data_IF_681445683312
#
_entry.id   IF_681445683312
#
_cell.length_a   1.000
_cell.length_b   1.000
_cell.length_c   1.000
_cell.angle_alpha   90.00
_cell.angle_beta   90.00
_cell.angle_gamma   90.00
#
_symmetry.space_group_name_H-M   'P 1'
#
loop_
_entity.id
_entity.type
_entity.pdbx_description
1 polymer ?
#
# COMPACT_ATOMS: atom_id res chain seq x y z
N UNK A 1 5.25 -6.40 49.17
CA UNK A 1 4.74 -6.33 48.14
C UNK A 1 5.89 -7.59 47.03
N UNK A 2 5.62 -8.69 46.67
CA UNK A 2 7.34 -9.05 45.49
C UNK A 2 7.37 -8.10 44.59
N UNK A 3 8.53 -8.13 44.06
CA UNK A 3 9.28 -7.30 43.27
C UNK A 3 8.28 -7.55 41.94
N UNK A 4 7.76 -8.48 41.46
CA UNK A 4 7.29 -8.44 40.37
C UNK A 4 5.69 -8.11 40.33
N UNK A 5 4.85 -7.72 41.59
CA UNK A 5 4.11 -6.97 41.67
C UNK A 5 4.38 -5.52 41.19
N UNK A 6 5.23 -4.93 42.12
CA UNK A 6 5.49 -3.49 41.89
C UNK A 6 5.50 -3.55 40.44
N UNK A 7 6.61 -3.88 39.63
CA UNK A 7 6.55 -4.07 38.02
C UNK A 7 5.53 -4.14 37.48
N UNK A 8 4.76 -4.90 37.70
CA UNK A 8 3.50 -4.49 36.87
C UNK A 8 2.17 -4.00 37.37
N UNK A 9 1.97 -3.30 38.74
CA UNK A 9 1.34 -2.00 38.80
C UNK A 9 1.95 -0.51 37.84
N UNK A 10 3.66 -1.01 37.92
CA UNK A 10 4.03 0.23 36.87
C UNK A 10 3.76 -0.12 35.48
N UNK A 11 3.98 -1.55 34.75
CA UNK A 11 3.36 -1.24 33.48
C UNK A 11 2.13 -0.79 33.12
N UNK A 12 0.96 -1.00 34.51
CA UNK A 12 -0.30 -1.02 34.21
C UNK A 12 -0.45 0.66 33.98
N UNK A 13 0.52 1.83 35.12
CA UNK A 13 0.29 3.03 34.73
C UNK A 13 0.15 3.52 33.71
N UNK A 14 1.32 3.37 32.43
CA UNK A 14 0.95 3.51 31.13
C UNK A 14 -0.09 2.93 30.50
N UNK A 15 -1.47 2.54 31.03
CA UNK A 15 -2.53 2.97 30.29
C UNK A 15 -2.35 2.12 29.29
N UNK A 16 -2.19 0.16 29.34
CA UNK A 16 -2.26 -0.31 27.82
C UNK A 16 -3.79 -0.57 27.83
N UNK A 17 -4.10 -0.19 26.76
CA UNK A 17 -5.27 -0.66 25.94
C UNK A 17 -5.35 -1.47 24.80
N UNK A 18 -6.61 -2.31 24.91
CA UNK A 18 -7.07 -3.69 24.48
C UNK A 18 -6.90 -3.03 22.84
N UNK A 19 -6.39 -3.97 22.05
CA UNK A 19 -6.64 -3.52 20.16
C UNK A 19 -8.30 -3.75 20.12
N UNK A 20 -8.64 -2.40 19.61
CA UNK A 20 -10.06 -2.63 19.75
C UNK A 20 -10.55 -3.18 17.78
N UNK A 21 -9.49 -3.61 17.37
CA UNK A 21 -9.52 -4.00 15.90
C UNK A 21 -9.36 -5.19 15.61
N UNK A 22 -8.90 -6.25 16.81
CA UNK A 22 -8.14 -7.60 16.39
C UNK A 22 -8.63 -8.46 17.31
N UNK A 23 -9.96 -8.47 17.63
CA UNK A 23 -10.55 -9.42 18.40
C UNK A 23 -10.68 -10.61 17.38
N UNK A 24 -10.53 -10.73 16.39
CA UNK A 24 -10.42 -12.15 15.63
C UNK A 24 -9.10 -13.18 15.75
N UNK A 25 -8.04 -12.12 15.86
CA UNK A 25 -6.91 -13.16 15.81
C UNK A 25 -6.37 -12.52 17.02
N UNK A 26 -6.18 -11.75 18.02
CA UNK A 26 -5.40 -11.66 19.36
C UNK A 26 -6.36 -11.32 20.78
N UNK A 27 -7.61 -12.24 21.09
CA UNK A 27 -8.27 -12.03 21.99
C UNK A 27 -7.75 -11.76 22.99
N UNK A 28 -7.30 -10.57 24.00
CA UNK A 28 -6.70 -10.38 25.26
C UNK A 28 -5.68 -9.66 24.85
N UNK A 29 -4.76 -9.46 24.24
CA UNK A 29 -3.87 -8.94 24.03
C UNK A 29 -4.04 -7.08 24.08
N UNK A 30 -3.47 -6.46 24.89
CA UNK A 30 -3.36 -4.90 24.99
C UNK A 30 -1.99 -4.39 24.29
N UNK A 31 -1.99 -2.84 24.20
CA UNK A 31 -1.28 -2.35 23.44
C UNK A 31 -0.91 -1.00 24.01
N UNK A 32 0.29 -0.58 24.57
CA UNK A 32 0.80 0.84 24.49
C UNK A 32 1.08 1.67 23.45
N UNK A 33 1.01 3.19 23.03
CA UNK A 33 1.64 3.60 22.06
C UNK A 33 2.75 3.49 21.77
N UNK A 34 3.04 3.75 20.33
CA UNK A 34 4.51 3.05 19.34
C UNK A 34 5.29 3.94 19.92
N UNK A 35 5.09 5.16 20.65
CA UNK A 35 6.28 6.06 20.83
C UNK A 35 7.00 5.55 22.45
N UNK A 36 6.11 4.74 22.95
CA UNK A 36 6.87 4.13 24.37
C UNK A 36 7.51 2.79 24.13
N UNK A 37 9.04 2.54 24.81
CA UNK A 37 9.59 1.36 24.74
C UNK A 37 10.05 0.67 26.03
N UNK A 38 10.11 -0.61 26.15
CA UNK A 38 10.38 -1.31 27.12
C UNK A 38 11.32 -0.76 28.01
N UNK A 39 12.67 -0.28 26.97
CA UNK A 39 13.99 0.76 27.79
C UNK A 39 13.20 1.95 28.50
N UNK A 40 12.62 3.09 27.69
CA UNK A 40 11.97 4.16 28.12
C UNK A 40 11.44 3.88 29.64
N UNK A 41 10.30 2.94 29.59
CA UNK A 41 9.19 2.22 30.93
C UNK A 41 10.41 1.78 32.12
N UNK A 42 11.18 1.04 31.39
CA UNK A 42 12.34 0.68 32.36
C UNK A 42 12.99 1.99 33.64
N UNK A 43 13.50 3.33 32.62
CA UNK A 43 14.33 3.94 32.56
C UNK A 43 13.45 4.78 33.71
N UNK A 44 12.05 4.42 33.63
CA UNK A 44 11.07 5.60 34.34
C UNK A 44 10.82 4.90 35.83
N UNK A 45 11.05 3.53 35.58
CA UNK A 45 11.13 2.38 36.58
C UNK A 45 11.76 2.74 38.06
N UNK A 46 13.14 3.03 37.09
CA UNK A 46 14.53 3.01 37.74
C UNK A 46 14.71 4.07 38.78
N UNK A 47 14.04 4.81 38.34
CA UNK A 47 13.86 6.47 38.84
C UNK A 47 13.20 6.50 40.83
N UNK A 48 12.23 4.63 40.54
CA UNK A 48 11.19 4.09 41.77
C UNK A 48 12.46 3.13 42.64
N UNK A 49 12.49 2.54 41.73
CA UNK A 49 13.63 1.36 42.54
C UNK A 49 14.48 0.97 41.35
N UNK A 50 15.78 0.52 41.65
CA UNK A 50 16.79 -0.23 40.74
C UNK A 50 16.40 -1.54 40.73
N UNK A 51 16.41 -1.86 39.52
CA UNK A 51 16.18 -3.86 38.70
C UNK A 51 17.25 -3.61 37.66
N UNK A 52 16.78 -5.07 37.14
CA UNK A 52 17.55 -5.23 35.92
C UNK A 52 17.06 -4.76 34.63
N UNK A 53 16.97 -4.18 33.69
CA UNK A 53 16.63 -4.41 32.61
C UNK A 53 15.62 -5.80 32.60
N UNK A 54 16.90 -6.75 32.43
CA UNK A 54 16.09 -8.53 31.76
C UNK A 54 15.34 -8.91 32.72
N UNK A 55 15.38 -8.67 34.05
CA UNK A 55 14.07 -8.52 35.25
C UNK A 55 12.79 -8.12 34.48
N UNK A 56 13.07 -6.32 34.33
CA UNK A 56 11.81 -5.49 34.03
C UNK A 56 11.57 -6.54 32.66
N UNK A 57 12.34 -6.51 31.25
CA UNK A 57 11.76 -7.37 29.87
C UNK A 57 11.03 -7.99 30.17
N UNK A 58 11.79 -9.30 30.80
CA UNK A 58 10.82 -10.44 31.39
C UNK A 58 9.47 -10.19 31.82
N UNK A 59 9.15 -9.77 32.80
CA UNK A 59 8.11 -9.34 33.36
C UNK A 59 6.78 -8.91 32.44
N UNK A 60 7.42 -7.74 31.67
CA UNK A 60 6.75 -6.99 30.66
C UNK A 60 6.58 -8.33 29.25
N UNK A 61 7.02 -8.72 29.39
CA UNK A 61 6.50 -10.17 28.25
C UNK A 61 5.85 -11.18 28.68
N UNK A 62 5.58 -11.08 30.15
CA UNK A 62 4.16 -11.65 30.77
C UNK A 62 3.33 -11.08 30.72
N UNK A 63 3.05 -9.54 30.41
CA UNK A 63 1.71 -9.20 30.61
C UNK A 63 0.78 -9.26 29.22
N UNK A 64 1.35 -9.82 28.00
CA UNK A 64 0.43 -9.69 27.00
C UNK A 64 -0.21 -8.26 26.56
N UNK A 65 1.17 -7.75 26.55
CA UNK A 65 0.89 -6.06 26.11
C UNK A 65 2.39 -6.06 24.85
N UNK A 66 1.41 -5.43 23.62
CA UNK A 66 2.51 -4.68 22.59
C UNK A 66 2.61 -3.42 22.66
N UNK A 67 3.17 -3.05 21.85
CA UNK A 67 3.25 -1.60 21.02
C UNK A 67 2.36 -1.41 19.77
N UNK A 68 1.50 -0.38 20.30
CA UNK A 68 0.20 -0.42 18.95
C UNK A 68 1.34 0.25 17.80
N UNK A 69 1.52 -0.70 16.69
CA UNK A 69 2.08 0.32 15.43
C UNK A 69 0.85 1.28 14.94
N UNK A 70 0.89 2.43 14.48
CA UNK A 70 0.38 2.85 13.80
C UNK A 70 -0.58 2.14 12.69
N UNK A 71 -2.06 2.02 12.71
CA UNK A 71 -2.80 1.48 12.05
C UNK A 71 -2.67 2.19 10.68
N UNK A 72 -2.38 1.79 9.40
CA UNK A 72 -2.53 2.30 8.53
C UNK A 72 -3.87 3.52 8.21
N UNK A 73 -3.63 4.23 7.37
CA UNK A 73 -4.70 5.08 7.30
C UNK A 73 -6.18 4.30 7.87
N UNK A 74 -6.69 5.25 8.48
CA UNK A 74 -8.39 4.63 9.09
C UNK A 74 -9.10 5.31 7.76
N UNK A 75 -9.88 4.57 7.52
CA UNK A 75 -10.97 4.60 6.33
C UNK A 75 -12.22 6.00 7.00
N UNK A 76 -12.08 7.06 6.71
CA UNK A 76 -12.82 8.20 6.76
C UNK A 76 -14.20 7.95 6.94
N UNK A 77 -15.18 7.37 6.40
CA UNK A 77 -16.09 6.82 6.21
C UNK A 77 -16.72 5.93 7.46
N UNK A 78 -15.49 4.33 7.40
CA UNK A 78 -15.51 3.60 8.81
C UNK A 78 -15.83 4.75 10.32
N UNK A 79 -14.69 5.42 10.08
CA UNK A 79 -14.35 6.57 11.62
C UNK A 79 -15.51 7.38 11.69
N UNK A 80 -16.29 7.59 10.74
CA UNK A 80 -17.61 8.78 10.49
C UNK A 80 -18.47 8.28 11.20
N UNK A 81 -18.68 6.61 10.58
CA UNK A 81 -19.84 5.90 11.36
C UNK A 81 -19.37 5.15 12.73
N UNK A 82 -18.28 5.05 12.98
CA UNK A 82 -17.78 4.46 14.65
C UNK A 82 -18.33 5.87 15.87
N UNK A 83 -18.33 7.33 15.35
CA UNK A 83 -18.02 7.72 16.17
C UNK A 83 -19.65 8.41 16.18
N UNK A 84 -20.69 8.04 14.89
CA UNK A 84 -22.16 8.11 14.76
C UNK A 84 -22.73 7.05 15.58
N UNK A 85 -22.22 5.79 16.01
CA UNK A 85 -23.09 4.84 16.75
C UNK A 85 -23.06 4.93 18.53
N UNK A 86 -21.87 5.77 18.68
CA UNK A 86 -21.60 6.02 19.70
C UNK A 86 -22.96 6.99 20.33
N UNK A 87 -23.55 7.79 19.81
CA UNK A 87 -24.49 8.61 19.39
C UNK A 87 -26.15 8.04 19.81
N UNK A 88 -26.25 6.62 19.94
CA UNK A 88 -26.91 6.09 20.54
C UNK A 88 -28.20 6.00 19.54
N UNK A 89 -27.92 5.71 17.65
CA UNK A 89 -28.84 5.78 16.57
C UNK A 89 -29.81 4.56 16.26
N UNK A 90 -31.17 5.02 15.59
CA UNK A 90 -31.50 3.46 15.29
C UNK A 90 -31.03 3.26 13.73
N UNK A 91 -30.39 2.68 12.91
CA UNK A 91 -29.90 1.97 12.45
C UNK A 91 -30.83 1.85 10.94
N UNK A 92 -32.26 1.90 11.34
CA UNK A 92 -33.04 1.41 10.28
C UNK A 92 -33.49 2.49 9.75
N UNK A 93 -33.94 3.78 9.70
CA UNK A 93 -33.50 5.05 9.03
C UNK A 93 -32.56 5.90 8.69
N UNK A 94 -31.31 5.31 9.37
CA UNK A 94 -29.98 7.03 9.91
C UNK A 94 -29.28 6.60 8.42
N UNK A 95 -29.11 7.66 8.12
CA UNK A 95 -28.28 7.92 6.15
C UNK A 95 -27.27 7.72 6.79
N UNK A 96 -26.78 7.59 7.41
CA UNK A 96 -24.94 7.75 8.05
C UNK A 96 -24.52 5.87 8.08
N UNK A 97 -25.54 5.13 8.48
CA UNK A 97 -25.64 3.85 9.04
C UNK A 97 -25.77 3.26 7.78
N UNK A 98 -26.93 3.61 6.71
CA UNK A 98 -27.19 3.10 5.27
C UNK A 98 -25.85 3.58 4.41
N UNK A 99 -24.95 4.56 4.59
CA UNK A 99 -24.12 4.78 3.70
C UNK A 99 -23.09 3.67 4.65
N UNK A 100 -22.69 3.46 5.38
CA UNK A 100 -21.01 2.44 6.06
C UNK A 100 -22.01 1.06 5.61
N UNK A 101 -23.18 0.47 5.83
CA UNK A 101 -23.70 -0.55 5.20
C UNK A 101 -23.37 -0.82 3.36
N UNK A 102 -23.28 0.43 2.83
CA UNK A 102 -23.36 0.03 1.21
C UNK A 102 -21.51 0.13 1.59
N UNK A 103 -21.38 1.12 1.62
CA UNK A 103 -19.73 1.04 2.02
C UNK A 103 -19.02 -0.29 2.58
N UNK A 104 -19.32 -0.92 3.47
CA UNK A 104 -19.26 -2.47 3.97
C UNK A 104 -19.36 -3.41 3.04
N UNK A 105 -20.28 -3.62 2.43
CA UNK A 105 -20.68 -4.61 1.50
C UNK A 105 -19.14 -4.13 0.14
N UNK A 106 -19.37 -2.59 -0.28
CA UNK A 106 -18.57 -2.83 -1.64
C UNK A 106 -17.00 -2.81 -1.48
N UNK A 107 -16.13 -2.68 0.39
CA UNK A 107 -14.84 -3.32 0.59
C UNK A 107 -15.13 -4.81 0.54
N UNK A 108 -15.72 -5.11 1.46
CA UNK A 108 -16.25 -7.00 1.67
C UNK A 108 -15.95 -7.67 -0.10
N UNK A 109 -17.01 -7.47 -0.55
CA UNK A 109 -16.91 -7.94 -2.37
C UNK A 109 -16.03 -7.68 -3.07
N UNK A 110 -15.21 -6.29 -2.93
CA UNK A 110 -13.60 -6.12 -3.47
C UNK A 110 -12.89 -6.68 -2.91
N UNK A 111 -12.70 -7.01 -1.52
CA UNK A 111 -11.69 -8.02 -0.83
C UNK A 111 -12.07 -9.57 -1.20
N UNK A 112 -13.17 -9.76 -1.12
CA UNK A 112 -13.30 -11.11 -1.87
C UNK A 112 -13.09 -11.16 -3.70
N UNK A 113 -13.12 -11.03 -4.43
CA UNK A 113 -13.20 -10.43 -5.97
C UNK A 113 -11.50 -10.24 -5.61
N UNK A 114 -10.76 -9.94 -4.99
CA UNK A 114 -9.12 -10.00 -5.10
C UNK A 114 -8.69 -11.39 -4.28
N UNK A 115 -9.23 -11.91 -3.21
CA UNK A 115 -8.53 -13.02 -2.77
C UNK A 115 -8.99 -13.99 -3.61
N UNK A 116 -10.25 -14.12 -4.38
CA UNK A 116 -11.13 -15.01 -5.59
C UNK A 116 -9.52 -15.43 -6.49
N UNK A 117 -9.11 -14.14 -7.40
CA UNK A 117 -7.68 -13.50 -7.74
C UNK A 117 -6.69 -14.06 -7.94
N UNK A 118 -6.57 -13.99 -6.13
CA UNK A 118 -5.17 -14.56 -6.02
C UNK A 118 -5.02 -15.74 -5.84
N UNK A 119 -5.93 -16.77 -5.32
CA UNK A 119 -6.38 -17.98 -5.36
C UNK A 119 -6.90 -18.85 -6.48
N UNK A 120 -7.41 -18.40 -7.39
CA UNK A 120 -8.11 -18.72 -8.84
C UNK A 120 -6.41 -19.57 -9.49
N UNK A 121 -5.93 -20.03 -10.09
CA UNK A 121 -5.22 -20.53 -11.46
C UNK A 121 -4.97 -19.95 -12.54
N UNK A 122 -4.41 -18.87 -12.90
CA UNK A 122 -3.92 -18.14 -13.99
C UNK A 122 -3.74 -18.40 -15.39
N UNK A 123 -4.05 -18.72 -15.92
CA UNK A 123 -3.18 -18.80 -17.57
C UNK A 123 -1.99 -18.30 -17.77
N UNK A 124 -1.23 -18.83 -18.70
CA UNK A 124 0.32 -18.35 -18.84
C UNK A 124 0.01 -17.54 -19.83
N UNK A 125 -0.92 -16.72 -20.51
CA UNK A 125 -1.51 -15.66 -21.02
C UNK A 125 -1.95 -14.70 -20.49
N UNK A 126 -1.69 -14.80 -18.67
CA UNK A 126 -2.38 -13.74 -18.08
C UNK A 126 -1.59 -13.44 -17.00
N UNK A 127 -1.56 -12.18 -16.57
CA UNK A 127 -0.34 -11.63 -15.60
C UNK A 127 -1.65 -10.80 -14.49
N UNK A 128 -1.58 -11.03 -13.63
CA UNK A 128 -2.61 -10.65 -12.34
C UNK A 128 -1.32 -9.82 -11.43
N UNK A 129 -1.45 -8.32 -10.91
CA UNK A 129 -0.93 -7.32 -10.34
C UNK A 129 -1.43 -6.50 -9.55
N UNK A 130 -1.30 -6.71 -7.71
CA UNK A 130 -1.54 -5.21 -7.50
C UNK A 130 -0.45 -4.43 -7.38
N UNK A 131 -1.25 -2.82 -7.65
CA UNK A 131 -0.13 -2.04 -8.22
C UNK A 131 -0.02 -0.88 -6.54
N UNK A 132 0.84 -0.43 -6.21
CA UNK A 132 0.70 0.64 -5.43
C UNK A 132 2.27 1.28 -5.53
N UNK A 133 1.90 2.89 -5.42
CA UNK A 133 2.89 4.12 -4.91
C UNK A 133 3.78 3.40 -4.09
N UNK A 134 4.97 3.71 -3.49
CA UNK A 134 5.36 3.60 -2.12
C UNK A 134 5.46 4.88 -1.65
N UNK A 135 5.00 4.71 -0.66
CA UNK A 135 5.54 6.00 -0.04
C UNK A 135 7.40 6.75 -0.16
N UNK A 136 7.67 7.97 -1.15
CA UNK A 136 8.34 8.76 -0.91
C UNK A 136 9.71 8.31 -0.55
N UNK A 137 10.76 7.52 -0.89
CA UNK A 137 11.93 7.10 -0.47
C UNK A 137 13.15 8.51 -0.64
N UNK A 138 13.59 8.52 -0.04
CA UNK A 138 14.75 9.53 0.09
C UNK A 138 16.02 9.28 0.30
N UNK A 139 16.73 9.72 -0.21
CA UNK A 139 18.56 9.73 -0.62
C UNK A 139 19.35 10.85 -0.35
N UNK A 140 20.35 10.81 -0.31
CA UNK A 140 20.87 9.31 0.71
C UNK A 140 20.52 9.65 2.20
N UNK A 141 20.32 8.18 2.75
CA UNK A 141 20.11 8.04 3.74
C UNK A 141 21.58 7.73 4.66
N UNK A 142 22.03 8.35 5.77
CA UNK A 142 23.15 8.18 6.48
C UNK A 142 22.74 8.43 7.70
N UNK A 143 23.49 7.71 8.60
CA UNK A 143 23.24 7.52 9.79
C UNK A 143 23.90 9.01 11.17
N UNK A 144 24.32 9.55 10.24
CA UNK A 144 25.45 10.89 10.81
C UNK A 144 24.55 12.18 10.72
N UNK A 145 25.21 12.60 11.78
CA UNK A 145 23.92 14.20 12.05
C UNK A 145 24.22 15.34 10.52
N UNK A 146 25.68 14.66 9.87
CA UNK A 146 25.17 15.70 8.62
C UNK A 146 24.42 15.82 7.70
N UNK A 147 23.84 14.18 7.97
CA UNK A 147 21.95 13.97 6.91
C UNK A 147 21.10 15.16 7.09
N UNK A 148 20.68 15.47 8.16
CA UNK A 148 20.23 17.01 8.18
C UNK A 148 20.25 18.24 7.70
N UNK A 149 21.11 18.23 6.78
CA UNK A 149 22.12 19.49 6.43
C UNK A 149 22.44 19.53 4.45
N UNK A 150 22.15 17.63 4.31
CA UNK A 150 22.22 17.57 2.59
C UNK A 150 20.67 17.45 2.75
N UNK A 151 20.36 17.87 1.02
CA UNK A 151 19.44 17.58 0.26
C UNK A 151 19.52 16.65 0.02
N UNK A 152 17.41 15.76 0.27
CA UNK A 152 17.12 14.69 -0.02
C UNK A 152 16.63 14.31 -1.61
N UNK A 153 17.50 13.42 -2.44
CA UNK A 153 16.59 13.16 -3.46
C UNK A 153 15.47 12.24 -3.28
N UNK A 154 14.02 13.16 -3.45
CA UNK A 154 13.31 12.08 -3.97
C UNK A 154 13.41 10.68 -4.60
N UNK A 155 13.02 9.67 -4.09
CA UNK A 155 13.21 8.54 -5.57
C UNK A 155 11.19 7.91 -5.37
N UNK A 156 10.94 7.86 -6.35
CA UNK A 156 9.66 6.64 -6.82
C UNK A 156 9.75 5.59 -6.67
N UNK A 157 8.77 4.72 -5.97
CA UNK A 157 8.27 3.49 -6.75
C UNK A 157 7.29 3.30 -6.80
N UNK A 158 7.25 2.66 -7.86
CA UNK A 158 5.90 2.36 -8.25
C UNK A 158 5.76 0.51 -8.34
N UNK A 159 4.96 -0.17 -7.47
CA UNK A 159 5.03 -1.72 -7.12
C UNK A 159 3.88 -2.54 -7.78
N UNK A 160 4.90 -3.36 -9.08
CA UNK A 160 3.61 -4.27 -9.55
C UNK A 160 3.68 -5.35 -8.32
N UNK A 161 3.26 -6.12 -7.44
CA UNK A 161 3.24 -7.19 -6.91
C UNK A 161 2.30 -8.01 -7.65
N UNK A 162 3.07 -9.45 -7.93
CA UNK A 162 2.36 -10.44 -8.47
C UNK A 162 1.22 -10.96 -7.25
N UNK A 163 0.21 -11.52 -8.14
CA UNK A 163 -0.98 -12.25 -7.04
C UNK A 163 -0.71 -13.67 -7.14
N UNK A 164 0.41 -13.96 -8.27
CA UNK A 164 1.06 -15.56 -8.37
C UNK A 164 2.52 -15.37 -8.51
N UNK A 165 2.84 -16.70 -9.31
CA UNK A 165 4.28 -17.05 -9.51
C UNK A 165 5.58 -16.20 -10.32
N UNK A 166 4.68 -14.86 -11.12
CA UNK A 166 5.47 -14.02 -11.86
C UNK A 166 6.54 -13.00 -11.15
N UNK A 167 6.46 -13.06 -9.80
CA UNK A 167 7.25 -12.35 -9.34
C UNK A 167 7.11 -10.49 -9.56
N UNK A 168 7.39 -9.97 -8.41
CA UNK A 168 7.03 -8.04 -8.44
C UNK A 168 8.17 -7.31 -8.87
N UNK A 169 7.21 -6.31 -9.36
CA UNK A 169 8.20 -5.75 -10.41
C UNK A 169 8.17 -4.29 -9.64
N UNK A 170 9.27 -3.58 -9.10
CA UNK A 170 9.65 -2.49 -8.75
C UNK A 170 10.04 -1.20 -9.66
N UNK A 171 9.10 -0.76 -10.01
CA UNK A 171 9.56 0.36 -11.34
C UNK A 171 9.88 1.87 -10.65
N UNK A 172 11.14 1.95 -10.33
CA UNK A 172 11.56 2.89 -9.93
C UNK A 172 12.52 4.34 -10.95
N UNK A 173 12.24 5.62 -10.54
CA UNK A 173 13.05 6.59 -11.30
C UNK A 173 13.04 7.83 -9.30
N UNK A 174 13.12 8.92 -9.84
CA UNK A 174 13.80 10.23 -9.16
C UNK A 174 13.62 11.30 -9.68
N UNK A 175 13.44 12.40 -8.88
CA UNK A 175 12.66 13.49 -9.12
C UNK A 175 13.55 14.28 -10.15
N UNK A 176 14.60 14.09 -10.32
CA UNK A 176 15.49 14.80 -11.25
C UNK A 176 15.25 14.29 -12.90
N UNK A 177 14.60 12.99 -13.06
CA UNK A 177 13.81 12.79 -14.38
C UNK A 177 12.49 12.99 -14.18
N UNK A 178 11.54 12.88 -13.38
CA UNK A 178 10.55 13.46 -13.78
C UNK A 178 9.56 13.51 -12.10
N UNK A 179 8.42 13.59 -11.96
CA UNK A 179 7.83 13.70 -11.08
C UNK A 179 6.83 12.38 -10.49
N UNK A 180 5.90 12.46 -10.07
CA UNK A 180 4.86 11.09 -10.09
C UNK A 180 3.36 11.75 -10.00
N UNK A 181 3.09 12.68 -11.62
CA UNK A 181 2.06 12.89 -12.66
C UNK A 181 1.38 11.55 -12.65
N UNK A 182 -0.16 11.60 -13.36
CA UNK A 182 -0.91 10.62 -14.09
C UNK A 182 -0.15 10.20 -15.32
N UNK A 183 0.25 10.62 -16.38
CA UNK A 183 1.37 10.54 -17.04
C UNK A 183 2.42 9.29 -16.83
N UNK A 184 3.55 10.30 -15.52
CA UNK A 184 4.72 9.49 -15.38
C UNK A 184 4.31 7.95 -14.98
N UNK A 185 2.84 7.41 -13.90
CA UNK A 185 2.56 6.51 -13.48
C UNK A 185 1.65 5.86 -14.87
N UNK A 186 1.39 6.16 -15.58
CA UNK A 186 1.54 5.32 -17.17
C UNK A 186 2.12 5.11 -17.91
N UNK A 187 3.09 5.40 -17.59
CA UNK A 187 4.46 5.15 -18.50
C UNK A 187 5.62 4.11 -17.01
N UNK A 188 5.15 3.89 -16.11
CA UNK A 188 5.69 2.62 -15.06
C UNK A 188 4.78 1.04 -16.06
N UNK A 189 2.97 1.82 -16.12
CA UNK A 189 2.80 0.69 -16.66
C UNK A 189 3.03 0.33 -18.07
N UNK A 190 3.41 1.27 -18.98
CA UNK A 190 3.69 1.06 -19.94
C UNK A 190 5.12 0.25 -19.92
N UNK A 191 5.46 0.51 -19.18
CA UNK A 191 7.23 -0.07 -18.89
C UNK A 191 7.12 -1.55 -18.57
N UNK A 192 6.10 -2.20 -17.45
CA UNK A 192 5.65 -3.62 -17.24
C UNK A 192 5.04 -4.06 -18.25
N UNK A 193 4.07 -3.62 -19.37
CA UNK A 193 3.58 -4.35 -20.28
C UNK A 193 3.99 -4.46 -21.35
N UNK A 194 4.75 -3.26 -22.02
CA UNK A 194 6.03 -3.39 -22.75
C UNK A 194 7.46 -4.45 -23.07
N UNK A 195 7.69 -4.65 -21.58
CA UNK A 195 8.69 -5.86 -20.97
C UNK A 195 8.40 -7.03 -20.61
N UNK A 196 6.65 -7.10 -20.77
CA UNK A 196 6.47 -8.41 -20.82
C UNK A 196 6.67 -9.61 -21.38
N UNK A 197 6.48 -10.72 -21.05
CA UNK A 197 6.93 -11.72 -22.05
C UNK A 197 5.83 -11.51 -23.13
N UNK A 198 6.16 -12.19 -24.35
CA UNK A 198 5.10 -11.93 -25.44
C UNK A 198 3.62 -12.63 -25.58
N UNK A 199 4.35 -14.03 -24.13
CA UNK A 199 2.72 -15.08 -24.13
C UNK A 199 1.91 -14.58 -23.50
N UNK A 200 1.61 -13.46 -22.77
CA UNK A 200 1.13 -12.87 -22.06
C UNK A 200 0.01 -11.30 -22.85
N UNK A 201 -0.97 -12.15 -22.80
CA UNK A 201 -2.11 -10.85 -23.47
C UNK A 201 -2.99 -10.56 -22.50
N UNK A 202 -3.35 -11.13 -21.21
CA UNK A 202 -4.02 -9.85 -20.68
C UNK A 202 -3.66 -10.10 -19.06
N UNK A 203 -3.91 -8.09 -19.03
CA UNK A 203 -3.39 -7.78 -17.19
C UNK A 203 -4.95 -7.46 -16.36
N UNK A 204 -4.46 -7.73 -15.47
CA UNK A 204 -5.77 -7.61 -14.42
C UNK A 204 -4.36 -6.64 -13.31
N UNK A 205 -4.87 -5.70 -13.21
CA UNK A 205 -4.01 -5.06 -12.16
C UNK A 205 -5.22 -4.56 -10.60
N UNK A 206 -4.95 -4.61 -9.83
CA UNK A 206 -5.83 -4.49 -9.07
C UNK A 206 -4.99 -2.90 -8.41
N UNK A 207 -5.89 -2.08 -7.83
CA UNK A 207 -5.37 -0.71 -7.79
C UNK A 207 -6.45 0.03 -6.84
N UNK A 208 -5.54 1.09 -5.58
CA UNK A 208 -6.05 1.67 -4.58
C UNK A 208 -6.90 2.84 -5.50
N UNK A 209 -7.70 3.75 -4.85
CA UNK A 209 -8.79 4.46 -5.59
C UNK A 209 -8.17 5.85 -5.76
N UNK A 210 -7.02 6.45 -5.72
CA UNK A 210 -6.26 7.47 -5.95
C UNK A 210 -6.42 8.04 -7.20
N UNK A 211 -7.30 9.21 -7.27
CA UNK A 211 -7.55 9.62 -8.56
C UNK A 211 -6.59 10.42 -9.25
N UNK A 212 -5.51 11.04 -8.48
CA UNK A 212 -4.29 11.38 -9.28
C UNK A 212 -3.37 10.41 -9.92
N UNK A 213 -3.23 9.55 -9.14
CA UNK A 213 -2.84 8.36 -9.89
C UNK A 213 -3.46 6.98 -10.82
N UNK A 214 -4.30 6.61 -10.25
CA UNK A 214 -4.77 5.10 -10.73
C UNK A 214 -5.93 5.11 -11.40
N UNK A 215 -6.81 6.32 -11.21
CA UNK A 215 -8.37 6.43 -11.14
C UNK A 215 -8.33 7.91 -12.03
N UNK A 216 -7.63 7.74 -12.89
CA UNK A 216 -7.68 9.58 -13.94
C UNK A 216 -8.20 8.67 -15.50
N UNK A 217 -8.62 9.74 -16.55
CA UNK A 217 -8.68 9.46 -17.75
C UNK A 217 -7.17 9.63 -18.09
N UNK A 218 -6.24 9.91 -18.06
CA UNK A 218 -5.02 9.66 -18.35
C UNK A 218 -4.65 8.50 -18.72
N UNK A 219 -4.87 7.59 -17.54
CA UNK A 219 -4.33 6.34 -17.30
C UNK A 219 -5.71 5.37 -18.60
N UNK A 220 -6.55 6.13 -18.16
CA UNK A 220 -7.57 4.97 -19.18
C UNK A 220 -7.25 5.45 -20.52
N UNK A 221 -6.85 6.35 -21.39
CA UNK A 221 -6.35 6.40 -22.27
C UNK A 221 -5.20 5.75 -22.74
N UNK A 222 -4.23 6.15 -21.96
CA UNK A 222 -3.49 5.26 -22.07
C UNK A 222 -3.40 3.28 -22.16
N UNK A 223 -4.28 2.84 -21.35
CA UNK A 223 -4.59 1.70 -21.99
C UNK A 223 -5.67 1.56 -23.43
N UNK A 224 -6.46 2.17 -23.41
CA UNK A 224 -6.99 2.14 -24.72
C UNK A 224 -5.74 2.29 -25.58
N UNK A 225 -4.70 3.09 -25.70
CA UNK A 225 -4.14 3.15 -26.71
C UNK A 225 -3.32 1.84 -26.61
N UNK A 226 -2.40 1.35 -25.22
CA UNK A 226 -1.86 -0.17 -25.37
C UNK A 226 -2.71 -1.27 -26.29
N UNK A 227 -4.01 -1.55 -26.09
CA UNK A 227 -4.87 -2.22 -26.30
C UNK A 227 -4.75 -2.50 -27.69
N UNK A 228 -4.75 -1.23 -27.97
CA UNK A 228 -5.04 -1.13 -29.54
C UNK A 228 -3.57 -0.98 -30.80
N UNK A 229 -2.45 -1.48 -29.55
CA UNK A 229 -1.30 -1.32 -30.28
C UNK A 229 -0.81 -2.54 -30.55
N UNK A 230 -0.53 -2.62 -31.64
CA UNK A 230 0.42 -4.37 -32.31
C UNK A 230 0.96 -5.33 -31.25
N UNK A 231 2.14 -4.23 -30.70
CA UNK A 231 2.92 -4.67 -29.16
C UNK A 231 1.87 -5.01 -28.08
N UNK A 232 0.78 -4.50 -27.77
CA UNK A 232 -0.20 -4.61 -26.75
C UNK A 232 -0.48 -5.85 -26.36
N UNK A 233 -1.31 -5.77 -25.29
CA UNK A 233 -2.23 -6.56 -24.85
C UNK A 233 -3.27 -6.99 -25.24
N UNK A 234 -3.86 -7.73 -25.72
CA UNK A 234 -5.77 -8.16 -25.94
C UNK A 234 -6.35 -7.44 -25.00
N UNK A 235 -6.39 -7.49 -23.89
CA UNK A 235 -7.07 -6.98 -22.76
C UNK A 235 -6.01 -6.16 -21.30
N UNK A 236 -6.96 -5.42 -20.95
CA UNK A 236 -6.48 -4.95 -19.72
C UNK A 236 -7.72 -4.51 -18.71
N UNK A 237 -7.36 -5.35 -17.50
CA UNK A 237 -8.53 -4.91 -16.56
C UNK A 237 -8.07 -4.40 -15.23
N UNK A 238 -8.81 -3.28 -15.05
CA UNK A 238 -8.61 -2.54 -13.57
C UNK A 238 -10.14 -2.77 -12.53
N UNK A 239 -9.33 -3.52 -11.56
CA UNK A 239 -10.49 -3.55 -10.65
C UNK A 239 -9.63 -2.58 -9.17
N UNK A 240 -10.56 -1.75 -8.81
CA UNK A 240 -10.34 -0.80 -7.98
C UNK A 240 -10.72 -1.45 -6.44
N UNK A 241 -9.91 -1.14 -5.50
CA UNK A 241 -10.16 -1.01 -3.90
C UNK A 241 -11.12 0.04 -3.76
N UNK A 242 -11.95 -0.67 -2.34
CA UNK A 242 -12.75 0.51 -1.63
C UNK A 242 -11.28 1.83 -0.86
N UNK A 243 -11.75 2.54 -1.09
CA UNK A 243 -10.80 3.98 -0.41
C UNK A 243 -10.94 3.12 1.22
N UNK A 244 -9.50 3.55 1.55
CA UNK A 244 -9.42 3.76 2.75
C UNK A 244 -9.43 1.58 3.80
N UNK A 245 -9.43 0.94 2.25
CA UNK A 245 -9.55 -0.40 2.38
C UNK A 245 -8.94 -1.31 1.62
N UNK A 246 -7.44 -0.96 1.22
CA UNK A 246 -7.06 -1.21 0.32
C UNK A 246 -5.11 -2.29 0.75
N UNK A 247 -5.75 -3.28 1.37
CA UNK A 247 -4.70 -3.58 1.79
C UNK A 247 -4.33 -4.93 0.90
N UNK A 248 -2.85 -5.01 -0.01
CA UNK A 248 -2.87 -5.55 -1.07
C UNK A 248 -1.04 -6.04 -0.80
N UNK A 249 -0.84 -6.93 -2.06
CA UNK A 249 0.37 -7.96 -2.08
C UNK A 249 1.70 -6.57 -2.40
N UNK A 250 1.43 -5.71 -2.87
CA UNK A 250 2.54 -4.54 -2.64
C UNK A 250 2.51 -3.81 -1.39
N UNK A 251 1.39 -3.78 -0.72
CA UNK A 251 2.46 -3.01 0.98
C UNK A 251 2.70 -4.53 1.44
N UNK A 252 3.05 -5.58 1.54
CA UNK A 252 4.22 -6.55 1.99
C UNK A 252 5.75 -6.61 1.19
N UNK A 253 5.41 -5.89 0.01
CA UNK A 253 7.16 -5.35 -1.01
C UNK A 253 7.55 -4.23 0.01
N UNK A 254 6.44 -2.81 0.25
CA UNK A 254 6.90 -2.03 0.52
C UNK A 254 7.36 -2.31 1.97
N UNK A 255 7.23 -3.14 2.61
CA UNK A 255 7.54 -3.69 3.92
C UNK A 255 8.40 -3.79 3.98
N UNK A 256 9.14 -5.09 2.98
CA UNK A 256 10.14 -5.12 2.80
C UNK A 256 11.54 -4.51 2.60
N UNK A 257 10.70 -3.72 1.44
CA UNK A 257 12.20 -2.75 1.11
C UNK A 257 12.46 -1.46 2.35
N UNK A 258 11.08 -1.04 2.88
CA UNK A 258 11.60 -0.65 3.94
C UNK A 258 12.83 -1.40 5.28
N UNK A 259 12.26 -2.55 5.53
CA UNK A 259 13.08 -3.19 6.48
C UNK A 259 14.57 -3.39 6.06
N UNK A 260 14.46 -3.84 4.57
CA UNK A 260 15.90 -3.73 4.10
C UNK A 260 16.84 -2.46 4.05
N UNK A 261 16.44 -1.41 3.59
CA UNK A 261 16.87 -0.18 3.83
C UNK A 261 17.38 -0.04 5.18
N UNK A 262 16.77 -0.57 6.41
CA UNK A 262 16.99 0.03 7.81
C UNK A 262 17.96 -0.44 8.18
N UNK A 263 18.24 -2.05 7.43
CA UNK A 263 19.45 -3.03 7.96
C UNK A 263 20.86 -2.08 7.20
N UNK A 264 20.66 -1.44 5.97
CA UNK A 264 21.55 -0.28 5.74
C UNK A 264 21.64 1.19 6.02
N UNK A 265 22.50 1.59 7.30
CA UNK A 265 22.61 2.41 7.73
C UNK A 265 22.62 3.95 6.92
N UNK A 266 23.58 3.33 5.66
CA UNK A 266 23.79 4.48 4.55
C UNK A 266 23.39 3.81 3.39
N UNK A 267 23.16 4.46 2.65
CA UNK A 267 22.40 4.36 1.34
C UNK A 267 22.71 6.09 0.42
N UNK A 268 23.80 5.95 -0.24
CA UNK A 268 24.21 7.35 -1.14
C UNK A 268 23.37 7.50 -1.99
N UNK A 269 23.33 6.81 -2.83
CA UNK A 269 22.93 6.87 -4.51
C UNK A 269 21.87 5.79 -4.62
N UNK A 270 21.29 6.29 -5.68
CA UNK A 270 20.20 5.39 -6.32
C UNK A 270 20.39 4.16 -7.06
N UNK A 271 21.97 4.02 -7.43
CA UNK A 271 22.34 2.69 -7.82
C UNK A 271 22.62 1.81 -6.86
N UNK A 272 23.24 1.88 -5.79
CA UNK A 272 23.34 1.82 -4.38
C UNK A 272 21.80 0.95 -3.90
N UNK A 273 20.53 1.96 -3.97
CA UNK A 273 19.38 1.64 -4.01
C UNK A 273 18.86 0.58 -4.85
N UNK A 274 19.53 0.47 -5.99
CA UNK A 274 19.00 -0.50 -6.81
C UNK A 274 19.24 -1.91 -6.52
N UNK A 275 21.14 -1.54 -6.54
CA UNK A 275 21.49 -3.17 -5.51
C UNK A 275 21.23 -4.01 -4.48
N UNK A 276 20.74 -2.68 -3.88
CA UNK A 276 20.22 -3.23 -2.39
C UNK A 276 19.03 -4.26 -2.53
N UNK A 277 18.17 -3.38 -3.41
CA UNK A 277 16.74 -4.15 -3.65
C UNK A 277 16.57 -5.43 -4.51
N UNK A 278 18.03 -5.48 -5.34
CA UNK A 278 18.20 -6.67 -6.32
C UNK A 278 18.70 -7.52 -5.49
N UNK A 279 19.19 -7.36 -4.36
CA UNK A 279 20.01 -8.25 -3.72
C UNK A 279 19.16 -9.37 -2.49
N UNK A 280 18.40 -8.55 -2.16
CA UNK A 280 17.47 -9.40 -0.85
C UNK A 280 16.52 -10.35 -1.44
N UNK A 281 15.54 -10.06 -2.50
CA UNK A 281 14.42 -10.29 -3.13
C UNK A 281 14.73 -11.07 -4.43
N UNK A 282 14.98 -12.57 -4.57
CA UNK A 282 15.08 -13.01 -5.84
C UNK A 282 13.58 -13.49 -6.25
N UNK A 283 12.10 -12.75 -6.23
CA UNK A 283 11.14 -12.32 -6.27
C UNK A 283 10.94 -10.93 -6.82
N UNK A 284 11.71 -10.01 -6.71
CA UNK A 284 11.76 -8.62 -6.63
C UNK A 284 12.54 -8.10 -7.80
N UNK A 285 12.15 -7.67 -9.09
CA UNK A 285 12.93 -7.15 -9.81
C UNK A 285 12.68 -5.38 -9.49
N UNK A 286 13.86 -5.34 -9.97
CA UNK A 286 13.96 -3.72 -9.90
C UNK A 286 14.35 -3.37 -11.29
N UNK A 287 13.10 -2.73 -11.89
CA UNK A 287 13.51 -1.87 -13.28
C UNK A 287 13.51 0.00 -13.40
N UNK A 288 14.57 0.14 -13.28
CA UNK A 288 14.87 1.76 -13.18
C UNK A 288 14.43 2.33 -14.53
N UNK A 289 13.65 3.13 -14.74
CA UNK A 289 13.51 3.96 -15.62
C UNK A 289 14.02 5.53 -15.70
N UNK A 290 14.22 5.89 -17.30
CA UNK A 290 14.91 6.88 -17.65
C UNK A 290 14.38 8.01 -18.16
N UNK A 291 14.35 8.86 -18.22
CA UNK A 291 13.56 10.07 -19.31
C UNK A 291 13.88 9.43 -20.23
N UNK A 292 13.94 8.62 -21.32
CA UNK A 292 13.21 8.10 -22.34
C UNK A 292 12.42 7.08 -22.35
N UNK A 293 12.27 6.45 -21.34
CA UNK A 293 11.27 5.61 -20.95
C UNK A 293 9.70 6.81 -20.76
N UNK A 294 9.64 7.64 -20.32
CA UNK A 294 8.48 8.67 -19.98
C UNK A 294 7.58 9.21 -21.22
N UNK A 295 6.42 8.89 -21.43
CA UNK A 295 5.63 9.60 -22.68
C UNK A 295 4.45 10.35 -21.89
N UNK A 296 4.22 11.34 -22.40
CA UNK A 296 3.03 11.85 -22.39
C UNK A 296 1.59 11.34 -23.17
N UNK A 297 0.62 10.43 -21.89
CA UNK A 297 -0.06 10.20 -22.62
C UNK A 297 -1.76 11.39 -22.00
N UNK A 298 -2.37 11.65 -23.31
CA UNK A 298 -3.43 12.32 -23.15
C UNK A 298 -4.16 12.21 -22.31
N UNK A 299 -4.37 13.16 -21.61
CA UNK A 299 -6.84 13.35 -20.94
C UNK A 299 -7.65 13.19 -21.94
N UNK A 300 -7.80 11.57 -22.14
CA UNK A 300 -9.25 11.64 -23.24
C UNK A 300 -10.37 11.98 -22.99
N UNK A 301 -10.34 12.66 -21.71
CA UNK A 301 -12.20 13.08 -20.92
C UNK A 301 -12.43 13.88 -22.10
N UNK A 302 -14.01 13.53 -22.55
CA UNK A 302 -14.73 14.45 -22.58
C UNK A 302 -15.18 15.80 -21.74
N UNK A 303 -14.69 16.84 -22.44
CA UNK A 303 -15.44 17.70 -21.78
C UNK A 303 -17.36 18.33 -21.41
N UNK A 304 -17.82 17.82 -22.46
CA UNK A 304 -19.17 18.24 -22.51
C UNK A 304 -19.77 16.71 -21.73
N UNK A 305 -20.90 17.43 -20.13
CA UNK A 305 -21.39 16.56 -19.98
C UNK A 305 -22.44 15.67 -20.36
N UNK A 306 -22.22 14.54 -20.97
CA UNK A 306 -22.90 13.46 -21.31
C UNK A 306 -23.72 12.48 -19.61
N UNK A 307 -24.86 12.73 -20.05
CA UNK A 307 -25.85 11.97 -18.75
C UNK A 307 -26.09 10.99 -19.05
N UNK A 308 -25.11 10.21 -19.54
CA UNK A 308 -25.48 8.68 -19.85
C UNK A 308 -23.81 7.89 -19.36
N UNK A 309 -22.66 9.14 -18.91
CA UNK A 309 -21.22 7.95 -18.48
C UNK A 309 -21.22 8.12 -17.27
N UNK A 310 -20.60 7.19 -16.54
CA UNK A 310 -20.34 7.41 -15.30
C UNK A 310 -19.34 8.13 -14.69
N UNK A 311 -19.97 8.63 -13.77
CA UNK A 311 -18.78 9.25 -13.16
C UNK A 311 -17.88 8.43 -12.68
N UNK A 312 -16.50 9.60 -12.78
CA UNK A 312 -15.13 8.57 -12.64
C UNK A 312 -15.48 7.82 -10.77
N UNK A 313 -15.81 8.45 -9.99
CA UNK A 313 -15.55 8.72 -8.90
C UNK A 313 -16.69 7.06 -8.88
N UNK A 314 -17.72 6.59 -9.41
CA UNK A 314 -18.57 5.67 -9.29
C UNK A 314 -17.97 4.26 -10.26
N UNK A 315 -17.04 4.45 -10.70
CA UNK A 315 -16.04 3.77 -12.17
C UNK A 315 -15.04 2.26 -10.38
N UNK A 316 -15.61 1.18 -10.18
CA UNK A 316 -14.88 -0.24 -9.68
C UNK A 316 -14.20 -1.10 -10.32
N UNK A 317 -14.74 -0.79 -11.61
CA UNK A 317 -13.91 -1.48 -13.06
C UNK A 317 -13.80 -1.01 -14.17
N UNK A 318 -12.75 -1.40 -14.76
CA UNK A 318 -12.58 -0.80 -15.98
C UNK A 318 -11.97 -1.89 -16.85
N UNK A 319 -12.40 -2.07 -18.34
CA UNK A 319 -11.74 -3.02 -19.15
C UNK A 319 -11.46 -2.51 -20.50
N UNK A 320 -10.39 -2.68 -20.74
CA UNK A 320 -9.92 -2.07 -22.19
C UNK A 320 -9.48 -3.26 -23.25
N UNK A 321 -10.50 -3.53 -24.37
CA UNK A 321 -9.99 -4.59 -25.17
C UNK A 321 -9.27 -4.20 -26.32
N UNK A 322 -8.80 -4.72 -27.32
CA UNK A 322 -8.77 -4.63 -28.34
C UNK A 322 -9.67 -4.74 -29.38
N UNK A 323 -9.79 -3.58 -30.15
CA UNK A 323 -10.88 -3.84 -31.27
C UNK A 323 -10.30 -4.70 -32.25
N UNK A 324 -11.37 -5.50 -32.79
CA UNK A 324 -11.54 -6.38 -33.77
C UNK A 324 -11.98 -5.68 -34.33
N UNK A 325 -11.21 -5.50 -35.57
CA UNK A 325 -11.58 -4.92 -36.62
C UNK A 325 -12.91 -5.74 -37.67
N UNK A 326 -14.08 -5.26 -37.24
CA UNK A 326 -15.02 -6.42 -38.21
C UNK A 326 -14.41 -5.93 -39.67
N UNK A 327 -14.03 -6.71 -40.03
CA UNK A 327 -13.93 -7.13 -41.48
C UNK A 327 -15.20 -7.69 -42.21
N UNK A 328 -15.85 -6.65 -43.06
CA UNK A 328 -17.13 -6.63 -43.29
C UNK A 328 -17.15 -7.53 -44.21
#
# INVERSE_FOLDING_TARGET
MRTEEIVIKHINSFNPVVSHYNLKHTPNRRFLPPDLTIKYMWQDFCNLQKISYDLYRRIFEKQNIGFKKPSQDECAQCLKHKVHIIRQCDASSCKICCQFENHKKSYTEARQHYENDSNQEVMQDEKVYAVDMQKVLLLPKMSTKESFFVSRLVVFNETFASLHKDGNICVMWHEAIRGRSATDVASAYYNVIKNSDNVTKKFTFWVDNCSAQNKNWTLYSAFATFVNCEWGPEEITLKYFEPGHSFMAADSVHGRISTEMKKHPNIYDFEQLLKINEQFSKKTKCLPINNFDFFLFEDGSKQRKSNNIPLLEKIKRSVSQRMQTLVL
#
